data_IF_424118904674
#
_entry.id   IF_424118904674
#
_cell.length_a   1.000
_cell.length_b   1.000
_cell.length_c   1.000
_cell.angle_alpha   90.00
_cell.angle_beta   90.00
_cell.angle_gamma   90.00
#
_symmetry.space_group_name_H-M   'P 1'
#
loop_
_entity.id
_entity.type
_entity.pdbx_description
1 polymer ?
#
# COMPACT_ATOMS: atom_id res chain seq x y z
N UNK A 1 7.18 -15.10 50.94
CA UNK A 1 6.09 -14.60 50.27
C UNK A 1 5.98 -13.98 49.43
N UNK A 2 6.52 -12.64 49.55
CA UNK A 2 6.65 -11.41 48.18
C UNK A 2 7.27 -12.02 47.11
N UNK A 3 8.14 -12.95 46.96
CA UNK A 3 8.72 -13.36 45.81
C UNK A 3 7.76 -14.30 45.04
N UNK A 4 6.99 -15.06 45.86
CA UNK A 4 6.47 -16.35 44.91
C UNK A 4 5.28 -15.06 43.89
N UNK A 5 4.84 -14.12 44.20
CA UNK A 5 3.77 -13.42 43.94
C UNK A 5 4.61 -12.54 42.71
N UNK A 6 6.00 -12.05 43.06
CA UNK A 6 6.69 -11.58 41.62
C UNK A 6 6.40 -12.45 40.83
N UNK A 7 6.77 -13.98 40.67
CA UNK A 7 7.12 -14.88 39.61
C UNK A 7 5.91 -14.71 38.65
N UNK A 8 4.37 -14.68 39.69
CA UNK A 8 3.37 -15.22 38.93
C UNK A 8 3.15 -13.96 38.30
N UNK A 9 3.25 -12.62 38.50
CA UNK A 9 2.89 -11.28 37.95
C UNK A 9 3.63 -11.57 36.56
N UNK A 10 4.96 -11.88 36.51
CA UNK A 10 5.97 -11.88 35.21
C UNK A 10 5.15 -12.80 34.33
N UNK A 11 4.80 -13.93 34.95
CA UNK A 11 4.30 -15.47 33.75
C UNK A 11 3.07 -14.75 32.97
N UNK A 12 2.52 -14.20 34.21
CA UNK A 12 0.88 -13.30 33.83
C UNK A 12 1.01 -12.44 32.58
N UNK A 13 1.85 -11.37 32.92
CA UNK A 13 2.56 -10.70 31.67
C UNK A 13 2.87 -11.22 30.52
N UNK A 14 3.96 -12.40 30.59
CA UNK A 14 4.83 -12.63 29.39
C UNK A 14 4.01 -13.61 28.36
N UNK A 15 2.52 -14.10 29.23
CA UNK A 15 1.19 -15.40 28.62
C UNK A 15 0.33 -14.13 28.10
N UNK A 16 0.32 -13.09 28.50
CA UNK A 16 -0.92 -12.13 27.97
C UNK A 16 0.19 -11.31 26.78
N UNK A 17 1.18 -10.96 26.66
CA UNK A 17 2.22 -10.58 25.74
C UNK A 17 2.29 -11.49 24.44
N UNK A 18 2.44 -12.61 24.77
CA UNK A 18 2.08 -13.94 23.69
C UNK A 18 0.83 -14.26 22.96
N UNK A 19 -0.34 -14.14 23.99
CA UNK A 19 -1.48 -13.76 22.99
C UNK A 19 -2.13 -12.94 22.31
N UNK A 20 -1.28 -11.76 22.90
CA UNK A 20 -1.50 -10.19 21.83
C UNK A 20 -0.63 -10.77 20.32
N UNK A 21 0.46 -11.05 20.85
CA UNK A 21 1.76 -11.12 19.58
C UNK A 21 1.07 -11.76 18.51
N UNK A 22 0.29 -12.95 19.02
CA UNK A 22 -0.29 -14.15 17.98
C UNK A 22 -1.36 -13.74 17.57
N UNK A 23 -2.36 -12.83 18.13
CA UNK A 23 -3.57 -12.15 17.69
C UNK A 23 -3.20 -11.20 16.77
N UNK A 24 -2.41 -10.38 16.77
CA UNK A 24 -1.53 -9.02 15.75
C UNK A 24 -1.33 -10.01 14.65
N UNK A 25 -0.65 -10.83 14.58
CA UNK A 25 -0.09 -11.86 13.74
C UNK A 25 -1.02 -12.35 12.88
N UNK A 26 -1.81 -13.04 13.67
CA UNK A 26 -3.08 -13.58 12.55
C UNK A 26 -4.06 -12.41 11.80
N UNK A 27 -4.16 -11.52 12.26
CA UNK A 27 -4.65 -10.69 11.72
C UNK A 27 -4.12 -10.10 10.49
N UNK A 28 -2.87 -9.62 10.72
CA UNK A 28 -2.25 -8.87 9.31
C UNK A 28 -2.12 -10.30 8.51
N UNK A 29 -1.83 -11.36 8.84
CA UNK A 29 -2.03 -12.44 7.34
C UNK A 29 -3.10 -12.62 6.87
N UNK A 30 -4.81 -12.57 7.52
CA UNK A 30 -5.95 -12.63 7.02
C UNK A 30 -6.10 -11.65 6.03
N UNK A 31 -5.76 -10.25 6.63
CA UNK A 31 -6.09 -8.85 5.58
C UNK A 31 -4.95 -8.93 4.33
N UNK A 32 -3.60 -9.35 4.80
CA UNK A 32 -3.29 -9.98 3.00
C UNK A 32 -3.30 -11.07 2.40
N UNK A 33 -4.02 -11.94 2.65
CA UNK A 33 -4.50 -12.85 1.78
C UNK A 33 -5.90 -12.39 1.21
N UNK A 34 -6.52 -11.92 2.25
CA UNK A 34 -8.13 -11.39 1.45
C UNK A 34 -7.87 -9.66 0.77
N UNK A 35 -6.83 -9.26 0.50
CA UNK A 35 -6.30 -8.12 -0.37
C UNK A 35 -5.81 -8.80 -1.48
N UNK A 36 -5.24 -10.02 -1.34
CA UNK A 36 -4.34 -10.74 -1.98
C UNK A 36 -5.60 -11.02 -3.48
N UNK A 37 -6.62 -11.60 -2.79
CA UNK A 37 -7.78 -12.11 -3.41
C UNK A 37 -8.89 -10.67 -4.18
N UNK A 38 -8.99 -9.73 -3.56
CA UNK A 38 -9.42 -8.77 -4.03
C UNK A 38 -8.77 -7.81 -5.16
N UNK A 39 -7.35 -8.21 -5.43
CA UNK A 39 -6.87 -7.35 -6.22
C UNK A 39 -6.60 -8.15 -7.84
N UNK A 40 -7.33 -9.39 -7.31
CA UNK A 40 -7.82 -10.29 -9.10
C UNK A 40 -9.18 -10.71 -9.20
N UNK A 41 -9.73 -10.07 -8.43
CA UNK A 41 -11.34 -10.19 -8.44
C UNK A 41 -11.64 -8.97 -9.37
N UNK A 42 -12.33 -9.81 -10.33
CA UNK A 42 -12.86 -8.92 -11.48
C UNK A 42 -14.76 -7.88 -11.11
N UNK A 43 -15.51 -8.55 -10.12
CA UNK A 43 -16.65 -8.32 -10.02
C UNK A 43 -16.95 -7.39 -9.39
N UNK A 44 -15.49 -6.67 -8.58
CA UNK A 44 -15.64 -5.67 -8.49
C UNK A 44 -15.40 -4.08 -9.31
N UNK A 45 -15.39 -4.48 -10.98
CA UNK A 45 -15.84 -4.07 -11.60
C UNK A 45 -17.04 -3.46 -12.47
N UNK A 46 -17.79 -2.59 -12.69
CA UNK A 46 -18.57 -2.13 -13.45
C UNK A 46 -18.97 -2.96 -14.29
N UNK A 47 -18.35 -3.49 -15.33
CA UNK A 47 -18.56 -4.51 -16.34
C UNK A 47 -17.75 -6.12 -16.09
N UNK A 48 -17.57 -5.73 -14.99
CA UNK A 48 -17.08 -7.47 -14.57
C UNK A 48 -15.96 -8.22 -15.04
N UNK A 49 -15.44 -7.34 -16.15
CA UNK A 49 -13.47 -7.77 -17.15
C UNK A 49 -12.73 -7.35 -16.62
N UNK A 50 -12.47 -6.67 -15.67
CA UNK A 50 -10.96 -6.12 -15.24
C UNK A 50 -11.42 -5.94 -13.53
N UNK A 51 -9.92 -6.67 -12.93
CA UNK A 51 -9.88 -6.03 -11.70
C UNK A 51 -8.26 -5.57 -11.86
N UNK A 52 -7.76 -5.22 -10.46
CA UNK A 52 -6.49 -4.66 -10.11
C UNK A 52 -5.48 -5.24 -10.81
N UNK A 53 -5.32 -6.41 -10.70
CA UNK A 53 -4.38 -6.86 -11.32
C UNK A 53 -4.05 -6.60 -12.96
N UNK A 54 -5.16 -6.75 -13.81
CA UNK A 54 -5.05 -6.26 -15.01
C UNK A 54 -4.55 -5.01 -15.55
N UNK A 55 -4.37 -4.32 -14.93
CA UNK A 55 -3.56 -3.03 -15.33
C UNK A 55 -2.04 -3.10 -14.32
N UNK A 56 -2.42 -3.42 -13.27
CA UNK A 56 -1.04 -3.73 -12.13
C UNK A 56 -0.77 -5.01 -12.26
N UNK A 57 0.04 -5.46 -13.36
CA UNK A 57 0.72 -6.78 -13.54
C UNK A 57 1.59 -6.70 -12.13
N UNK A 58 1.78 -8.46 -11.84
CA UNK A 58 2.75 -8.60 -10.71
C UNK A 58 4.33 -8.49 -11.78
N UNK A 59 4.29 -9.19 -12.65
CA UNK A 59 5.54 -9.69 -13.77
C UNK A 59 6.11 -8.53 -14.18
N UNK A 60 5.30 -7.43 -14.47
CA UNK A 60 5.51 -6.05 -14.91
C UNK A 60 5.98 -4.91 -13.81
N UNK A 61 6.37 -5.15 -13.01
CA UNK A 61 6.30 -4.37 -11.67
C UNK A 61 5.02 -3.77 -10.97
N UNK A 62 4.27 -4.41 -11.16
CA UNK A 62 2.73 -3.64 -10.60
C UNK A 62 2.37 -2.92 -11.53
N UNK A 63 2.97 -2.85 -13.00
CA UNK A 63 1.95 -2.09 -14.09
C UNK A 63 1.89 -2.63 -15.49
N UNK A 64 1.58 -1.71 -16.38
CA UNK A 64 0.95 -2.46 -17.60
C UNK A 64 1.69 -2.38 -19.31
N UNK A 65 2.39 -1.96 -18.78
CA UNK A 65 3.71 -1.58 -20.36
C UNK A 65 3.15 -1.15 -21.35
N UNK A 66 1.50 -0.33 -21.01
CA UNK A 66 1.46 0.73 -21.83
C UNK A 66 1.74 1.89 -22.01
N UNK A 67 1.33 2.60 -22.99
CA UNK A 67 1.54 4.10 -22.95
C UNK A 67 0.32 4.81 -22.89
N UNK A 68 -0.77 3.92 -22.92
CA UNK A 68 -2.46 4.30 -21.71
C UNK A 68 -2.76 3.32 -21.43
N UNK A 69 -3.16 3.85 -20.02
CA UNK A 69 -4.80 2.62 -19.72
C UNK A 69 -5.16 1.90 -19.92
N UNK A 70 -5.41 0.75 -20.43
CA UNK A 70 -6.33 -0.10 -20.58
C UNK A 70 -7.28 -0.35 -19.57
N UNK A 71 -8.62 0.05 -19.24
CA UNK A 71 -9.55 -0.26 -18.20
C UNK A 71 -10.71 -0.73 -18.50
N UNK A 72 -11.85 -0.71 -18.03
CA UNK A 72 -13.30 -0.38 -19.05
C UNK A 72 -13.22 0.18 -19.45
N UNK A 73 -12.65 1.56 -20.09
CA UNK A 73 -12.03 2.36 -21.11
C UNK A 73 -10.61 2.95 -21.47
N UNK A 74 -10.05 3.76 -22.26
CA UNK A 74 -8.72 3.48 -22.55
C UNK A 74 -8.93 4.60 -21.86
N UNK A 75 -7.62 5.04 -20.82
CA UNK A 75 -7.34 5.99 -19.83
C UNK A 75 -6.37 6.87 -20.57
N UNK A 76 -6.05 8.07 -20.00
CA UNK A 76 -5.49 9.13 -20.48
C UNK A 76 -4.17 9.12 -20.12
N UNK A 77 -3.76 8.73 -19.67
CA UNK A 77 -2.57 8.46 -19.00
C UNK A 77 -1.87 6.97 -18.65
N UNK A 78 -0.73 6.38 -18.77
CA UNK A 78 -0.25 5.04 -18.30
C UNK A 78 -0.20 4.87 -17.31
N UNK A 79 -0.23 3.47 -16.84
CA UNK A 79 -0.80 2.22 -15.80
C UNK A 79 0.66 3.15 -14.75
N UNK A 80 0.57 3.78 -13.44
CA UNK A 80 1.90 3.72 -12.43
C UNK A 80 2.13 2.85 -11.72
N UNK A 81 3.58 2.28 -11.71
CA UNK A 81 3.94 1.00 -10.91
C UNK A 81 3.62 0.89 -9.21
N UNK A 82 2.99 0.17 -8.56
CA UNK A 82 2.74 0.44 -7.40
C UNK A 82 3.76 -0.47 -6.11
N UNK A 83 4.75 -0.63 -6.98
CA UNK A 83 6.20 -1.42 -6.51
C UNK A 83 6.20 0.23 -5.06
N UNK A 84 6.20 -0.28 -3.81
CA UNK A 84 6.68 0.56 -2.56
C UNK A 84 5.56 1.87 -2.88
N UNK A 85 4.34 1.67 -3.09
CA UNK A 85 3.49 2.59 -3.05
C UNK A 85 2.92 2.89 -1.39
N UNK A 86 2.95 1.70 -0.81
CA UNK A 86 3.53 2.16 0.91
C UNK A 86 4.23 3.25 1.37
N UNK A 87 5.17 3.43 0.73
CA UNK A 87 6.48 4.42 1.18
C UNK A 87 6.39 6.27 0.37
N UNK A 88 5.39 6.13 -0.63
CA UNK A 88 4.80 7.74 -1.31
C UNK A 88 3.96 7.92 -0.37
N UNK A 89 4.48 9.43 -0.62
CA UNK A 89 3.63 10.52 0.19
C UNK A 89 2.44 11.65 -1.04
N UNK A 90 2.77 11.08 -2.06
CA UNK A 90 2.03 11.56 -3.27
C UNK A 90 1.85 10.48 -4.39
N UNK A 91 0.44 10.41 -4.53
CA UNK A 91 -0.17 9.29 -5.18
C UNK A 91 -0.74 10.30 -6.25
N UNK A 92 -1.02 9.07 -7.58
CA UNK A 92 -1.53 9.55 -8.69
C UNK A 92 -0.79 10.26 -9.20
N UNK A 93 -0.91 10.55 -10.90
CA UNK A 93 -0.25 11.31 -11.60
C UNK A 93 0.20 12.61 -11.32
N UNK A 94 -0.73 13.05 -10.80
CA UNK A 94 -0.91 14.61 -10.61
C UNK A 94 -1.24 15.01 -9.01
N UNK A 95 -1.11 13.73 -8.29
CA UNK A 95 -0.84 14.32 -7.28
C UNK A 95 -1.77 14.91 -6.38
N UNK A 96 -3.32 14.25 -7.06
CA UNK A 96 -4.54 14.59 -6.15
C UNK A 96 -4.56 13.86 -4.98
N UNK A 97 -4.03 12.99 -4.63
CA UNK A 97 -3.96 12.21 -3.61
C UNK A 97 -2.86 11.91 -2.77
N UNK A 98 -2.98 11.77 -1.40
CA UNK A 98 -1.69 12.17 -0.33
C UNK A 98 -1.76 11.20 0.57
N UNK A 99 -0.58 10.15 1.13
CA UNK A 99 -1.12 9.19 2.36
C UNK A 99 -1.08 10.16 3.66
N UNK A 100 -1.92 9.78 4.23
CA UNK A 100 -2.15 10.42 5.39
C UNK A 100 -0.87 10.11 6.90
N UNK A 101 0.35 9.75 6.44
CA UNK A 101 1.20 9.70 7.79
C UNK A 101 1.54 11.06 7.98
N UNK A 102 1.76 11.89 7.38
CA UNK A 102 1.48 13.76 7.70
C UNK A 102 0.60 14.49 6.64
N UNK A 103 -0.40 15.49 7.65
CA UNK A 103 -1.16 15.91 6.83
C UNK A 103 -0.47 16.96 6.20
N UNK A 104 -0.66 16.70 4.20
CA UNK A 104 -0.16 17.73 3.71
C UNK A 104 -1.19 19.16 4.29
N UNK A 105 0.06 19.86 4.63
CA UNK A 105 -0.50 21.53 4.45
C UNK A 105 -0.93 22.19 3.49
N UNK A 106 -2.29 22.55 3.21
CA UNK A 106 -3.02 23.32 2.11
C UNK A 106 -2.05 24.27 1.15
N UNK A 107 -0.86 23.87 1.29
CA UNK A 107 0.05 24.69 0.34
C UNK A 107 0.82 23.91 -0.55
N UNK A 108 0.12 23.25 -1.76
CA UNK A 108 0.52 22.33 -2.61
C UNK A 108 1.41 23.50 -3.76
N UNK A 109 2.94 23.31 -3.38
CA UNK A 109 4.43 23.92 -4.48
C UNK A 109 4.36 22.63 -5.63
N UNK A 110 3.42 22.63 -6.48
CA UNK A 110 3.41 21.39 -7.12
C UNK A 110 3.59 22.19 -8.93
N UNK A 111 4.84 23.38 -8.45
CA UNK A 111 5.09 23.91 -9.86
C UNK A 111 6.37 24.18 -10.02
N UNK A 112 7.27 23.34 -8.94
CA UNK A 112 9.07 23.96 -9.30
C UNK A 112 9.59 22.41 -8.77
N UNK A 113 9.48 21.54 -9.06
CA UNK A 113 10.18 19.88 -9.23
C UNK A 113 10.16 19.05 -10.40
N UNK A 114 10.17 19.77 -11.13
CA UNK A 114 11.07 19.19 -12.55
C UNK A 114 12.08 20.03 -13.04
N UNK A 115 12.80 21.29 -12.16
CA UNK A 115 13.67 21.61 -12.64
C UNK A 115 14.64 20.88 -12.35
N UNK A 116 15.05 19.89 -11.28
CA UNK A 116 16.17 19.67 -11.01
C UNK A 116 16.68 18.25 -10.92
N UNK A 117 16.55 17.17 -11.98
CA UNK A 117 16.73 15.97 -12.18
C UNK A 117 17.79 16.67 -13.77
N UNK A 118 18.20 17.62 -13.66
CA UNK A 118 20.20 17.65 -14.79
C UNK A 118 20.71 17.74 -13.74
N UNK A 119 21.98 17.11 -13.77
CA UNK A 119 23.01 16.50 -13.00
C UNK A 119 23.90 16.04 -11.32
N UNK A 120 23.21 14.79 -11.63
CA UNK A 120 24.85 14.05 -11.65
C UNK A 120 24.61 12.31 -11.62
N UNK A 121 24.80 11.64 -13.30
CA UNK A 121 25.09 10.53 -13.52
C UNK A 121 25.56 10.39 -14.70
N UNK A 122 27.10 11.39 -14.70
CA UNK A 122 28.36 11.30 -15.59
C UNK A 122 28.99 10.91 -14.70
#
# INVERSE_FOLDING_TARGET
>A
MVQFLGALVLLAIASWAFVVHISNVTHQTILVEFGRLLFTERSLSKNGQVSCESCHQSARHFSDDRALALGVELGVRNTPSLENVGRLQVLMWDGRHTTSRRKPSRRSPIRRKWVCLRLTIS
#
